data_IF_744407261790
#
_entry.id   IF_744407261790
#
_cell.length_a   1.000
_cell.length_b   1.000
_cell.length_c   1.000
_cell.angle_alpha   90.00
_cell.angle_beta   90.00
_cell.angle_gamma   90.00
#
_symmetry.space_group_name_H-M   'P 1'
#
loop_
_entity.id
_entity.type
_entity.pdbx_description
1 polymer ?
#
# COMPACT_ATOMS: atom_id res chain seq x y z
N UNK A 1 5.71 -16.83 -12.95
CA UNK A 1 4.70 -18.05 -12.89
C UNK A 1 4.55 -17.95 -14.85
N UNK A 2 4.74 -18.68 -15.22
CA UNK A 2 4.38 -19.28 -16.83
C UNK A 2 3.07 -19.06 -16.91
N UNK A 3 2.26 -18.11 -18.03
CA UNK A 3 1.08 -18.01 -18.41
C UNK A 3 1.33 -18.95 -20.15
N UNK A 4 0.53 -20.40 -20.00
CA UNK A 4 0.87 -21.29 -21.39
C UNK A 4 -0.60 -21.40 -21.83
N UNK A 5 -1.72 -20.76 -20.95
CA UNK A 5 -3.02 -21.38 -21.57
C UNK A 5 -3.77 -20.07 -22.27
N UNK A 6 -4.34 -20.19 -23.64
CA UNK A 6 -4.95 -18.88 -24.15
C UNK A 6 -6.52 -18.52 -23.74
N UNK A 7 -7.21 -17.84 -23.51
CA UNK A 7 -8.59 -17.89 -23.35
C UNK A 7 -8.96 -16.28 -24.11
N UNK A 8 -10.33 -17.31 -25.47
CA UNK A 8 -10.63 -16.25 -26.15
C UNK A 8 -12.35 -15.86 -25.86
N UNK A 9 -12.46 -14.49 -25.58
CA UNK A 9 -14.48 -14.40 -24.88
C UNK A 9 -14.06 -13.09 -25.92
N UNK A 10 -15.81 -13.23 -26.28
CA UNK A 10 -16.26 -12.18 -26.82
C UNK A 10 -17.75 -11.41 -25.96
N UNK A 11 -17.25 -10.14 -25.53
CA UNK A 11 -17.77 -9.02 -25.27
C UNK A 11 -18.81 -8.23 -25.64
N UNK A 12 -19.66 -7.56 -25.21
CA UNK A 12 -19.90 -5.79 -26.26
C UNK A 12 -18.96 -5.12 -25.69
N UNK A 13 -18.67 -3.88 -26.85
CA UNK A 13 -17.99 -2.73 -26.27
C UNK A 13 -18.14 -2.17 -25.30
N UNK A 14 -19.48 -1.93 -24.47
CA UNK A 14 -20.22 -1.47 -23.65
C UNK A 14 -19.33 -1.70 -22.50
N UNK A 15 -18.98 -3.20 -22.17
CA UNK A 15 -18.53 -3.74 -21.20
C UNK A 15 -16.85 -4.25 -21.26
N UNK A 16 -16.68 -4.32 -22.47
CA UNK A 16 -14.92 -4.20 -22.73
C UNK A 16 -14.70 -2.94 -21.63
N UNK A 17 -15.47 -1.94 -22.24
CA UNK A 17 -14.75 -0.56 -21.80
C UNK A 17 -14.62 -0.28 -20.41
N UNK A 18 -16.17 -1.09 -19.55
CA UNK A 18 -16.06 -0.94 -17.96
C UNK A 18 -14.80 -1.40 -17.36
N UNK A 19 -14.75 -2.95 -17.82
CA UNK A 19 -13.55 -4.05 -17.19
C UNK A 19 -12.22 -3.51 -17.26
N UNK A 20 -11.99 -2.78 -18.73
CA UNK A 20 -10.75 -1.91 -19.07
C UNK A 20 -10.47 -0.87 -18.06
N UNK A 21 -11.55 -0.25 -17.74
CA UNK A 21 -11.00 0.74 -16.97
C UNK A 21 -11.25 0.31 -15.62
N UNK A 22 -11.36 -0.78 -15.46
CA UNK A 22 -11.80 -0.83 -13.54
C UNK A 22 -10.41 -1.73 -13.47
N UNK A 23 -9.30 -2.20 -14.62
CA UNK A 23 -8.38 -2.87 -14.65
C UNK A 23 -7.02 -1.91 -14.56
N UNK A 24 -7.12 -0.37 -15.44
CA UNK A 24 -6.33 0.60 -15.68
C UNK A 24 -6.89 1.33 -14.12
N UNK A 25 -7.60 1.70 -12.79
CA UNK A 25 -7.96 1.98 -12.03
C UNK A 25 -7.36 1.10 -10.91
N UNK A 26 -7.00 -0.37 -11.22
CA UNK A 26 -6.13 -0.92 -10.24
C UNK A 26 -4.95 -1.29 -10.26
N UNK A 27 -4.01 -0.56 -11.65
CA UNK A 27 -2.67 -0.84 -12.55
C UNK A 27 -2.58 -2.27 -12.33
N UNK A 28 -3.40 -3.23 -13.20
CA UNK A 28 -3.47 -4.05 -13.42
C UNK A 28 -3.76 -4.17 -15.07
N UNK A 29 -2.96 -5.58 -15.84
CA UNK A 29 -3.27 -5.46 -16.94
C UNK A 29 -5.01 -6.61 -16.96
N UNK A 30 -5.65 -6.31 -17.90
CA UNK A 30 -6.72 -6.65 -18.24
C UNK A 30 -7.14 -8.19 -17.94
N UNK A 31 -5.56 -9.07 -18.44
CA UNK A 31 -5.81 -10.23 -18.62
C UNK A 31 -5.33 -10.29 -16.86
N UNK A 32 -5.08 -9.74 -15.87
CA UNK A 32 -4.80 -10.34 -14.49
C UNK A 32 -5.69 -9.88 -13.79
N UNK A 33 -6.31 -8.43 -14.14
CA UNK A 33 -7.70 -8.15 -13.51
C UNK A 33 -8.62 -8.97 -13.43
N UNK A 34 -9.03 -10.09 -14.84
CA UNK A 34 -9.74 -10.74 -15.10
C UNK A 34 -9.45 -12.30 -14.33
N UNK A 35 -8.24 -12.19 -14.62
CA UNK A 35 -8.28 -13.90 -13.47
C UNK A 35 -8.29 -13.68 -12.20
N UNK A 36 -7.97 -12.49 -11.60
CA UNK A 36 -7.94 -12.22 -9.93
C UNK A 36 -9.47 -12.26 -10.26
N UNK A 37 -10.56 -11.38 -10.40
CA UNK A 37 -11.68 -11.35 -10.59
C UNK A 37 -12.36 -12.81 -10.21
N UNK A 38 -12.11 -13.75 -11.56
CA UNK A 38 -12.68 -14.70 -11.55
C UNK A 38 -12.53 -16.32 -10.76
N UNK A 39 -11.44 -15.73 -9.80
CA UNK A 39 -10.90 -16.18 -8.69
C UNK A 39 -11.37 -15.82 -7.65
N UNK A 40 -12.15 -15.12 -7.45
CA UNK A 40 -13.10 -14.31 -6.08
C UNK A 40 -11.61 -13.36 -5.68
N UNK A 41 -10.65 -13.47 -5.76
CA UNK A 41 -9.29 -12.52 -5.33
C UNK A 41 -10.06 -11.47 -4.57
N UNK A 42 -9.60 -10.87 -3.31
CA UNK A 42 -9.70 -9.17 -3.18
C UNK A 42 -9.20 -8.50 -3.90
N UNK A 43 -9.18 -7.47 -4.95
CA UNK A 43 -8.42 -6.68 -5.26
C UNK A 43 -8.79 -5.20 -4.48
N UNK A 44 -7.71 -4.92 -3.57
CA UNK A 44 -7.83 -3.81 -2.76
C UNK A 44 -6.65 -3.05 -3.52
N UNK A 45 -7.29 -1.63 -3.97
CA UNK A 45 -6.00 -0.25 -4.53
C UNK A 45 -6.11 1.06 -3.27
N UNK A 46 -4.75 0.89 -3.00
CA UNK A 46 -4.28 1.69 -1.91
C UNK A 46 -3.05 2.78 -2.43
N UNK A 47 -4.35 3.80 -2.28
CA UNK A 47 -4.08 5.14 -3.44
C UNK A 47 -3.14 6.23 -1.73
N UNK A 48 -2.02 6.69 -2.55
CA UNK A 48 -1.52 7.95 -1.41
C UNK A 48 -0.17 7.18 -0.42
N UNK A 49 0.47 6.05 -0.84
CA UNK A 49 1.16 5.42 0.41
C UNK A 49 2.35 6.42 0.09
N UNK A 50 2.81 6.81 -1.32
CA UNK A 50 3.87 7.80 -1.70
C UNK A 50 4.07 9.00 -0.81
N UNK A 51 2.68 9.53 -0.55
CA UNK A 51 2.60 10.93 0.69
C UNK A 51 2.76 10.47 2.01
N UNK A 52 2.47 9.41 2.38
CA UNK A 52 2.46 8.56 4.02
C UNK A 52 3.79 8.60 3.87
N UNK A 53 4.48 7.77 2.68
CA UNK A 53 6.10 7.68 3.08
C UNK A 53 6.94 8.63 3.16
N UNK A 54 6.49 9.72 2.40
CA UNK A 54 7.42 11.41 2.29
C UNK A 54 7.57 11.83 3.66
N UNK A 55 5.87 12.10 4.65
CA UNK A 55 6.03 12.11 6.03
C UNK A 55 7.05 11.15 6.96
N UNK A 56 6.71 9.59 6.45
CA UNK A 56 7.20 8.99 7.49
C UNK A 56 9.35 9.49 7.26
N UNK A 57 9.87 9.73 6.41
CA UNK A 57 10.99 9.82 6.28
C UNK A 57 11.10 11.45 7.11
N UNK A 58 9.90 12.39 6.65
CA UNK A 58 10.00 13.31 7.73
C UNK A 58 10.47 13.44 9.20
N UNK A 59 9.43 12.34 9.67
CA UNK A 59 9.31 11.68 10.98
C UNK A 59 10.64 11.32 11.69
N UNK A 60 11.13 10.45 10.41
CA UNK A 60 12.45 9.85 11.04
C UNK A 60 14.09 10.96 10.81
N UNK A 61 13.75 11.44 10.00
CA UNK A 61 14.92 13.19 10.44
C UNK A 61 14.47 13.78 11.24
N UNK A 62 13.34 13.95 11.74
CA UNK A 62 13.15 14.45 12.96
C UNK A 62 13.72 13.76 14.51
N UNK A 63 13.07 12.43 14.52
CA UNK A 63 13.64 11.33 15.45
C UNK A 63 15.54 11.44 15.63
N UNK A 64 15.82 11.20 14.21
CA UNK A 64 17.57 11.42 14.28
C UNK A 64 17.91 12.56 14.99
N UNK A 65 17.52 13.70 14.78
CA UNK A 65 18.18 14.99 15.29
C UNK A 65 17.73 15.00 16.77
N UNK A 66 16.26 14.58 17.08
CA UNK A 66 16.70 14.68 18.79
C UNK A 66 17.09 13.46 19.46
N UNK A 67 17.67 12.19 18.52
CA UNK A 67 18.64 11.46 19.13
C UNK A 67 19.88 12.30 19.29
N UNK A 68 20.50 12.92 18.00
CA UNK A 68 21.87 13.46 18.13
C UNK A 68 21.83 14.45 19.10
N UNK A 69 20.88 15.24 19.40
CA UNK A 69 20.95 16.32 20.75
C UNK A 69 20.84 15.89 21.84
N UNK A 70 20.40 14.96 22.21
CA UNK A 70 20.64 14.06 23.30
C UNK A 70 21.73 13.33 23.46
N UNK A 71 22.75 12.77 22.41
CA UNK A 71 23.65 12.15 22.60
C UNK A 71 24.74 13.27 22.75
N UNK A 72 24.48 14.14 22.40
CA UNK A 72 25.15 15.83 22.63
C UNK A 72 24.94 16.08 24.28
N UNK A 73 24.07 15.59 24.66
CA UNK A 73 23.69 16.40 26.12
C UNK A 73 22.70 17.59 26.36
N UNK A 74 22.48 17.60 25.14
CA UNK A 74 21.96 19.52 24.99
C UNK A 74 19.92 19.16 25.65
N UNK A 75 19.39 17.97 25.25
CA UNK A 75 18.43 17.79 25.47
C UNK A 75 18.21 16.42 26.82
N UNK A 76 17.46 16.63 27.49
CA UNK A 76 17.08 14.92 27.93
C UNK A 76 16.19 13.78 27.28
N UNK A 77 16.13 12.90 27.41
CA UNK A 77 15.61 12.16 26.46
C UNK A 77 14.16 12.34 26.59
N UNK A 78 13.70 12.87 25.53
CA UNK A 78 12.68 13.01 25.17
C UNK A 78 11.86 11.56 25.02
N UNK A 79 10.40 11.82 25.96
CA UNK A 79 9.15 10.64 26.00
C UNK A 79 8.41 10.59 24.95
N UNK A 80 8.97 9.51 23.97
CA UNK A 80 8.28 9.22 22.59
C UNK A 80 7.17 8.21 22.82
N UNK A 81 6.65 7.84 23.61
CA UNK A 81 5.88 6.43 23.94
C UNK A 81 4.71 6.51 23.23
N UNK A 82 4.24 7.50 23.43
CA UNK A 82 2.89 7.73 22.69
C UNK A 82 2.69 8.17 20.98
N UNK A 83 4.14 8.62 20.75
CA UNK A 83 4.27 8.52 19.59
C UNK A 83 4.75 7.66 19.24
N UNK A 84 5.21 6.03 19.47
CA UNK A 84 5.31 5.03 18.82
C UNK A 84 4.52 4.55 19.23
N UNK A 85 3.51 4.64 20.04
CA UNK A 85 2.24 3.93 20.13
C UNK A 85 1.94 4.02 18.87
N UNK A 86 1.06 5.29 18.50
CA UNK A 86 0.44 6.05 17.43
C UNK A 86 1.16 5.82 16.30
N UNK A 87 2.13 5.11 15.92
CA UNK A 87 2.69 4.67 14.75
C UNK A 87 2.73 3.44 14.67
N UNK A 88 2.53 2.44 15.77
CA UNK A 88 2.86 1.16 16.02
C UNK A 88 0.71 0.52 15.66
N UNK A 89 -0.01 1.45 15.48
CA UNK A 89 -1.21 1.06 15.40
C UNK A 89 -1.72 1.55 13.82
N UNK A 90 -1.20 2.44 12.81
CA UNK A 90 -1.31 2.68 11.96
C UNK A 90 -0.52 1.99 10.83
N UNK A 91 0.87 1.23 11.29
CA UNK A 91 1.58 0.49 10.79
C UNK A 91 0.87 -0.98 10.97
N UNK A 92 0.12 -1.67 12.23
CA UNK A 92 -0.27 -2.69 11.97
C UNK A 92 -1.65 -2.89 11.11
N UNK A 93 -2.23 -1.68 11.08
CA UNK A 93 -3.79 -1.63 10.26
C UNK A 93 -3.10 -1.34 8.51
N UNK A 94 -2.09 -1.07 8.31
CA UNK A 94 -1.15 -1.22 6.98
C UNK A 94 -0.96 -2.66 6.91
N UNK A 95 -0.68 -3.47 7.85
CA UNK A 95 -0.02 -4.90 7.58
C UNK A 95 -0.76 -5.61 7.18
N UNK A 96 -2.77 -5.54 8.18
CA UNK A 96 -3.44 -5.73 8.12
C UNK A 96 -4.21 -5.71 6.96
N UNK A 97 -3.52 -5.18 6.12
CA UNK A 97 -4.34 -4.44 4.95
C UNK A 97 -3.55 -5.62 3.36
N UNK A 98 -2.46 -5.82 4.23
CA UNK A 98 -1.63 -6.61 3.23
C UNK A 98 -1.97 -8.12 3.57
N UNK A 99 -2.05 -8.74 5.06
CA UNK A 99 -2.11 -10.12 5.18
C UNK A 99 -3.74 -10.81 4.54
N UNK A 100 -4.67 -9.90 4.26
CA UNK A 100 -6.31 -9.97 3.52
C UNK A 100 -6.10 -10.01 2.31
N UNK A 101 -4.93 -9.55 1.66
CA UNK A 101 -4.73 -10.11 -0.06
C UNK A 101 -3.50 -11.38 -0.02
N UNK A 102 -3.78 -12.65 0.84
CA UNK A 102 -2.52 -13.12 0.31
C UNK A 102 -3.70 -15.08 0.53
#
# INVERSE_FOLDING_TARGET
>A
MKKDKMFAMRMSTADYDRIQNKAQLSGMTMTDFLTLSALGKEIIVVNGLDAVTVQLKAIGKNLNQLTVLCNMGRITCPDLTETKRSFGVVFDSICGLMDKGA
#
